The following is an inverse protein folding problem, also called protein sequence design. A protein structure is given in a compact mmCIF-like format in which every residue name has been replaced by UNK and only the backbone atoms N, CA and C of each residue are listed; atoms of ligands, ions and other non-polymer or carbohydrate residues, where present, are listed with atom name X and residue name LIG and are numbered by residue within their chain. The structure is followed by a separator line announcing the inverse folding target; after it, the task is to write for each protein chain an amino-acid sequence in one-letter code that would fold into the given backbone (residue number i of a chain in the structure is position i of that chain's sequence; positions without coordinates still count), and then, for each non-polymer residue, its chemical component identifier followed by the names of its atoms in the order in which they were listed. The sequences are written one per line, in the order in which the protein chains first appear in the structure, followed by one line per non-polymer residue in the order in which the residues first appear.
data_IF_306501430845
#
_entry.id   IF_306501430845
#
_cell.length_a   1.000
_cell.length_b   1.000
_cell.length_c   1.000
_cell.angle_alpha   90.00
_cell.angle_beta   90.00
_cell.angle_gamma   90.00
#
_symmetry.space_group_name_H-M   'P 1'
#
loop_
_entity.id
_entity.type
_entity.pdbx_description
1 polymer ?
#
# COMPACT_ATOMS: atom_id res chain seq x y z
N UNK A 1 8.68 14.92 -25.14
CA UNK A 1 7.53 14.90 -24.12
C UNK A 1 8.19 13.79 -23.40
N UNK A 2 8.55 14.64 -21.82
CA UNK A 2 8.55 13.38 -21.15
C UNK A 2 7.84 12.35 -20.86
N UNK A 3 7.91 11.25 -21.20
CA UNK A 3 7.42 10.25 -20.56
C UNK A 3 7.11 9.35 -19.35
N UNK A 4 6.42 9.80 -18.42
CA UNK A 4 6.25 9.55 -17.08
C UNK A 4 5.07 8.29 -16.68
N UNK A 5 5.79 7.20 -16.21
CA UNK A 5 5.21 6.16 -15.75
C UNK A 5 4.76 6.23 -14.23
N UNK A 6 3.80 6.16 -13.74
CA UNK A 6 3.13 6.38 -12.34
C UNK A 6 2.79 4.81 -11.97
N UNK A 7 3.28 4.16 -10.88
CA UNK A 7 3.04 2.94 -10.41
C UNK A 7 2.87 3.33 -9.10
N UNK A 8 1.59 2.84 -8.44
CA UNK A 8 1.37 2.80 -6.87
C UNK A 8 2.18 1.55 -6.40
N UNK A 9 2.66 1.79 -5.31
CA UNK A 9 3.33 0.84 -4.05
C UNK A 9 2.52 0.56 -2.47
N UNK A 10 2.17 -0.69 -3.03
CA UNK A 10 0.97 -0.64 -1.81
C UNK A 10 1.68 -2.24 -0.46
N UNK A 11 1.15 -1.86 0.35
CA UNK A 11 1.91 -2.81 1.64
C UNK A 11 1.30 -4.52 1.13
N UNK A 12 1.84 -5.79 1.62
CA UNK A 12 1.36 -6.43 1.68
C UNK A 12 -0.05 -6.90 2.50
N UNK A 13 -0.74 -7.35 2.15
CA UNK A 13 -2.04 -7.78 3.24
C UNK A 13 -1.38 -9.16 4.58
N UNK A 14 -2.17 -8.84 5.04
CA UNK A 14 -2.04 -9.63 6.31
C UNK A 14 -0.60 -9.22 7.31
N UNK A 15 -0.27 -7.90 6.82
CA UNK A 15 0.79 -7.57 7.80
C UNK A 15 -0.06 -6.01 8.26
N UNK A 16 0.16 -5.61 9.59
CA UNK A 16 -0.33 -4.09 9.77
C UNK A 16 1.07 -3.53 9.21
N UNK A 17 0.86 -2.39 8.67
CA UNK A 17 2.12 -1.32 8.66
C UNK A 17 2.12 -0.52 9.55
N UNK A 18 3.19 0.53 10.16
CA UNK A 18 3.09 1.64 10.93
C UNK A 18 2.30 2.87 10.29
N UNK A 19 1.92 3.74 10.56
CA UNK A 19 0.89 4.64 10.12
C UNK A 19 2.37 5.71 9.16
N UNK A 20 3.50 5.65 9.64
CA UNK A 20 4.44 6.00 8.68
C UNK A 20 5.47 5.26 7.89
N UNK A 21 4.91 4.15 7.68
CA UNK A 21 5.36 2.77 6.92
C UNK A 21 6.41 3.26 5.56
N UNK A 22 5.12 4.42 4.65
CA UNK A 22 5.66 4.98 3.41
C UNK A 22 6.67 5.84 3.34
N UNK A 23 7.11 6.42 4.19
CA UNK A 23 8.22 7.63 4.47
C UNK A 23 8.93 6.48 5.34
N UNK A 24 9.44 5.31 5.58
CA UNK A 24 10.35 4.54 5.94
C UNK A 24 10.91 4.08 5.14
N UNK A 25 10.07 3.37 3.79
CA UNK A 25 10.46 2.51 2.43
C UNK A 25 11.20 4.08 1.76
N UNK A 26 10.54 5.16 1.57
CA UNK A 26 10.94 6.66 0.86
C UNK A 26 12.46 6.90 1.33
N UNK A 27 12.92 6.42 2.82
CA UNK A 27 13.84 7.05 3.53
C UNK A 27 14.97 5.52 2.87
N UNK A 28 14.85 4.61 2.60
CA UNK A 28 15.31 3.42 2.40
C UNK A 28 15.15 3.30 1.19
N UNK A 29 14.63 3.65 -0.17
CA UNK A 29 14.50 4.09 -1.57
C UNK A 29 15.60 4.68 -1.90
N UNK A 30 15.60 6.26 -1.23
CA UNK A 30 16.55 7.10 -1.44
C UNK A 30 18.03 6.84 -1.02
N UNK A 31 17.89 5.74 0.04
CA UNK A 31 19.31 5.60 0.39
C UNK A 31 20.13 4.46 -0.80
N UNK A 32 18.82 3.59 -1.03
CA UNK A 32 19.60 2.38 -2.05
C UNK A 32 19.87 2.82 -3.06
N UNK A 33 19.08 4.05 -3.58
CA UNK A 33 19.19 4.25 -5.18
C UNK A 33 19.57 5.40 -5.08
N UNK A 34 20.66 6.05 -5.98
CA UNK A 34 21.15 6.90 -6.53
C UNK A 34 20.16 7.49 -7.67
N UNK A 35 19.08 7.31 -8.20
CA UNK A 35 18.40 7.53 -9.23
C UNK A 35 17.88 8.47 -9.44
N UNK A 36 18.34 9.55 -10.29
CA UNK A 36 17.37 11.02 -10.73
C UNK A 36 15.94 10.36 -11.38
N UNK A 37 15.86 9.29 -12.41
CA UNK A 37 15.29 9.25 -13.02
C UNK A 37 13.94 9.09 -12.37
N UNK A 38 14.18 7.45 -11.18
CA UNK A 38 12.88 6.85 -10.11
C UNK A 38 13.17 7.64 -9.17
N UNK A 39 11.98 7.96 -8.35
CA UNK A 39 11.32 8.43 -7.30
C UNK A 39 10.42 7.84 -6.46
N UNK A 40 10.58 7.71 -5.63
CA UNK A 40 9.57 7.00 -4.24
C UNK A 40 9.14 8.31 -3.64
N UNK A 41 7.78 8.40 -4.05
CA UNK A 41 6.83 8.83 -2.74
C UNK A 41 6.28 8.29 -1.80
N UNK A 42 6.57 8.39 -0.84
CA UNK A 42 6.07 7.67 0.38
C UNK A 42 4.85 8.64 0.95
N UNK A 43 3.93 7.43 1.44
CA UNK A 43 2.57 8.61 2.35
C UNK A 43 2.83 8.33 4.11
N UNK A 44 2.10 9.38 4.22
CA UNK A 44 1.57 8.90 5.62
C UNK A 44 -0.03 8.31 5.75
N UNK A 45 -0.16 7.56 6.56
CA UNK A 45 -1.68 7.09 6.79
C UNK A 45 -1.96 7.99 7.15
N UNK A 46 -3.22 8.37 6.95
CA UNK A 46 -4.24 9.43 7.78
C UNK A 46 -5.79 8.47 7.52
N UNK A 47 -6.36 8.02 9.00
CA UNK A 47 -7.78 7.32 9.33
C UNK A 47 -8.61 8.84 9.15
N UNK A 48 -9.92 8.49 8.21
CA UNK A 48 -10.75 9.19 8.36
C UNK A 48 -11.92 8.39 8.08
N UNK A 49 -13.34 9.64 7.78
CA UNK A 49 -14.59 8.50 7.83
C UNK A 49 -14.79 8.30 6.40
N UNK A 50 -13.94 8.45 5.72
CA UNK A 50 -13.77 6.92 4.10
C UNK A 50 -13.45 5.77 5.06
N UNK A 51 -12.64 5.66 5.19
CA UNK A 51 -12.19 4.21 5.95
C UNK A 51 -13.37 3.36 6.37
N UNK A 52 -14.42 3.37 7.29
CA UNK A 52 -15.93 3.27 7.85
C UNK A 52 -16.36 2.95 6.57
N UNK A 53 -16.50 3.96 5.96
CA UNK A 53 -18.04 3.80 4.67
C UNK A 53 -17.10 2.57 3.36
N UNK A 54 -15.85 2.32 3.61
CA UNK A 54 -15.35 1.15 2.38
C UNK A 54 -15.47 0.27 3.53
N UNK A 55 -15.36 0.00 4.50
CA UNK A 55 -15.15 -0.74 5.44
C UNK A 55 -16.85 -1.49 4.86
N UNK A 56 -17.82 -1.02 5.25
CA UNK A 56 -19.20 -0.65 5.10
C UNK A 56 -19.72 -1.75 3.72
N UNK A 57 -19.13 -1.39 2.42
CA UNK A 57 -19.16 -1.52 1.07
C UNK A 57 -18.44 -2.83 1.62
N UNK A 58 -17.52 -3.31 1.44
CA UNK A 58 -16.55 -4.39 1.53
C UNK A 58 -17.44 -5.17 1.97
N UNK A 59 -17.75 -5.12 3.52
CA UNK A 59 -19.05 -6.14 4.26
C UNK A 59 -20.29 -6.19 3.19
N UNK A 60 -20.82 -5.27 2.33
CA UNK A 60 -22.15 -5.52 2.03
C UNK A 60 -21.36 -6.06 0.40
N UNK A 61 -20.83 -6.44 0.04
CA UNK A 61 -19.89 -6.87 -0.85
C UNK A 61 -19.71 -8.72 -0.79
N UNK A 62 -19.57 -8.60 0.55
CA UNK A 62 -19.14 -10.03 0.59
C UNK A 62 -17.27 -10.20 0.70
N UNK A 63 -16.72 -8.99 -0.02
CA UNK A 63 -15.43 -8.92 0.64
C UNK A 63 -14.35 -9.40 1.39
N UNK A 64 -15.29 -9.03 2.67
CA UNK A 64 -14.62 -9.19 3.77
C UNK A 64 -16.06 -10.00 4.69
N UNK A 65 -15.61 -10.39 5.73
CA UNK A 65 -16.88 -11.38 6.60
C UNK A 65 -17.29 -10.27 7.81
N UNK A 66 -18.15 -10.09 8.11
CA UNK A 66 -18.33 -9.79 9.68
C UNK A 66 -17.72 -10.73 10.50
N UNK A 67 -17.55 -12.20 10.69
CA UNK A 67 -17.07 -13.22 11.28
C UNK A 67 -14.94 -12.66 11.75
N UNK A 68 -14.74 -12.62 10.04
CA UNK A 68 -13.38 -12.16 10.41
C UNK A 68 -12.93 -10.65 11.02
N UNK A 69 -14.28 -9.57 11.02
CA UNK A 69 -13.97 -8.10 11.78
C UNK A 69 -14.06 -8.61 13.23
N UNK A 70 -15.01 -9.33 13.48
CA UNK A 70 -15.21 -9.87 15.01
C UNK A 70 -13.81 -10.61 15.26
N UNK A 71 -13.79 -11.67 15.11
CA UNK A 71 -12.09 -11.99 15.01
C UNK A 71 -10.96 -11.27 15.17
N UNK A 72 -10.91 -10.36 14.58
CA UNK A 72 -9.95 -9.41 14.00
C UNK A 72 -10.02 -8.17 15.52
N UNK A 73 -10.99 -7.95 16.44
CA UNK A 73 -11.99 -7.08 16.91
C UNK A 73 -11.40 -7.95 18.55
N UNK A 74 -11.87 -9.31 18.47
CA UNK A 74 -11.02 -10.32 19.57
C UNK A 74 -9.76 -10.35 19.78
N UNK A 75 -8.61 -10.52 18.63
CA UNK A 75 -7.59 -10.60 18.60
C UNK A 75 -6.87 -9.40 19.37
N UNK A 76 -7.36 -8.00 18.96
CA UNK A 76 -6.57 -6.95 19.41
C UNK A 76 -7.58 -6.25 20.32
N UNK A 77 -8.15 -6.90 21.55
CA UNK A 77 -8.70 -6.05 22.53
C UNK A 77 -10.02 -5.29 22.07
N UNK A 78 -10.32 -5.10 20.51
CA UNK A 78 -10.93 -4.09 20.64
C UNK A 78 -12.83 -4.04 20.96
N UNK A 79 -13.89 -3.38 21.59
CA UNK A 79 -14.65 -3.85 21.67
C UNK A 79 -15.89 -3.61 20.00
N UNK A 80 -16.42 -4.67 19.92
CA UNK A 80 -16.85 -4.58 18.36
C UNK A 80 -17.49 -3.62 18.52
N UNK A 81 -18.71 -3.15 19.33
CA UNK A 81 -19.77 -1.89 19.55
C UNK A 81 -19.14 -0.97 19.24
N UNK A 82 -17.84 -0.60 19.42
CA UNK A 82 -17.27 0.50 18.86
C UNK A 82 -15.98 0.46 17.76
N UNK A 83 -16.44 -0.26 16.77
CA UNK A 83 -15.49 0.33 15.60
C UNK A 83 -15.73 1.91 15.35
N UNK A 84 -14.50 2.83 15.11
CA UNK A 84 -14.36 3.66 14.42
C UNK A 84 -13.77 3.41 12.96
N UNK A 85 -13.37 4.75 12.56
CA UNK A 85 -12.58 5.06 11.44
C UNK A 85 -11.20 4.20 11.61
N UNK A 86 -10.74 4.24 12.61
CA UNK A 86 -9.40 3.91 12.75
C UNK A 86 -9.46 2.57 13.20
N UNK A 87 -10.23 1.57 13.49
CA UNK A 87 -10.41 -0.14 13.25
C UNK A 87 -10.63 -0.25 12.17
N UNK A 88 -11.53 0.33 11.17
CA UNK A 88 -11.97 0.22 10.42
C UNK A 88 -10.71 0.17 9.30
N UNK A 89 -9.83 1.28 8.90
CA UNK A 89 -9.18 1.62 8.20
C UNK A 89 -7.93 -0.15 8.65
N UNK A 90 -7.53 0.04 9.82
CA UNK A 90 -6.61 -1.38 10.45
C UNK A 90 -6.78 -2.48 9.88
N UNK A 91 -8.48 -3.03 9.58
CA UNK A 91 -8.68 -4.15 9.39
C UNK A 91 -8.90 -4.23 7.90
N UNK A 92 -9.21 -3.17 6.96
CA UNK A 92 -9.09 -2.99 5.70
C UNK A 92 -7.11 -2.85 5.28
N UNK A 93 -6.64 -2.11 5.75
CA UNK A 93 -5.37 -2.72 5.55
C UNK A 93 -4.89 -4.29 5.67
N UNK A 94 -4.99 -4.91 6.81
CA UNK A 94 -4.74 -5.95 7.05
C UNK A 94 -5.05 -6.92 5.69
N UNK A 95 -6.31 -6.76 5.37
CA UNK A 95 -7.46 -7.70 4.55
C UNK A 95 -6.84 -7.40 3.10
N UNK A 96 -6.47 -6.29 2.95
CA UNK A 96 -6.43 -5.95 1.31
C UNK A 96 -5.17 -5.26 1.16
N UNK A 97 -3.74 -4.83 2.16
CA UNK A 97 -2.92 -3.96 2.09
C UNK A 97 -3.10 -2.67 1.91
N UNK A 98 -2.47 -1.68 2.33
CA UNK A 98 -2.74 -0.39 1.48
C UNK A 98 -1.96 0.23 0.59
N UNK A 99 -2.60 1.75 -0.22
CA UNK A 99 -1.13 2.30 -0.89
C UNK A 99 -0.14 2.82 0.24
N UNK A 100 0.79 2.69 0.28
CA UNK A 100 2.03 3.50 1.39
C UNK A 100 2.91 4.49 -0.04
N UNK A 101 2.65 4.47 -1.39
CA UNK A 101 3.68 5.74 -1.80
C UNK A 101 3.22 5.21 -3.38
N UNK A 102 4.25 6.13 -4.04
CA UNK A 102 3.88 6.14 -5.50
C UNK A 102 5.51 5.93 -6.16
N UNK A 103 5.75 5.67 -6.86
CA UNK A 103 7.17 5.52 -8.15
C UNK A 103 6.59 6.10 -9.16
N UNK A 104 7.40 6.96 -9.16
CA UNK A 104 7.41 8.31 -10.49
C UNK A 104 8.52 7.87 -11.38
N UNK A 105 8.33 7.26 -12.71
CA UNK A 105 9.23 7.00 -13.59
C UNK A 105 9.71 7.92 -14.27
N UNK A 106 10.65 8.89 -15.24
CA UNK A 106 10.87 9.24 -16.29
C UNK A 106 11.42 8.21 -17.01
N UNK A 107 10.53 7.63 -18.00
CA UNK A 107 10.49 6.48 -19.34
C UNK A 107 11.57 6.89 -20.16
N UNK A 108 11.92 8.23 -20.18
CA UNK A 108 12.74 9.13 -21.34
C UNK A 108 14.45 8.87 -20.91
N UNK A 109 14.97 8.64 -19.54
CA UNK A 109 15.69 8.51 -18.67
C UNK A 109 16.09 7.65 -18.10
N UNK A 110 15.45 6.99 -17.85
CA UNK A 110 15.14 5.18 -16.71
C UNK A 110 16.05 4.62 -17.86
N UNK A 111 17.04 3.47 -17.44
CA UNK A 111 17.63 2.38 -18.23
C UNK A 111 16.29 1.47 -17.94
N UNK A 112 16.99 -0.08 -18.52
CA UNK A 112 15.67 -1.07 -18.03
C UNK A 112 16.44 -1.93 -16.78
N UNK A 113 17.84 -1.88 -16.52
CA UNK A 113 18.08 -2.25 -15.68
C UNK A 113 18.15 -1.67 -14.10
N UNK A 114 17.79 -0.49 -14.46
CA UNK A 114 17.63 0.26 -13.10
C UNK A 114 16.08 -0.28 -12.63
N UNK A 115 15.16 0.03 -13.81
CA UNK A 115 14.07 -0.71 -13.41
C UNK A 115 13.78 -1.87 -12.45
N UNK A 116 14.64 -2.87 -13.49
CA UNK A 116 14.61 -4.57 -12.77
C UNK A 116 15.28 -4.41 -11.45
N UNK A 117 15.94 -3.54 -10.93
CA UNK A 117 16.44 -3.30 -9.73
C UNK A 117 15.99 -2.87 -8.81
N UNK A 118 15.02 -2.18 -9.32
CA UNK A 118 14.07 -0.86 -8.12
C UNK A 118 12.87 -2.07 -8.27
N UNK A 119 12.43 -3.52 -9.03
CA UNK A 119 11.61 -4.20 -8.33
C UNK A 119 11.96 -5.30 -7.88
N UNK A 120 13.02 -5.95 -8.07
CA UNK A 120 13.72 -6.82 -7.48
C UNK A 120 13.97 -6.19 -5.57
N UNK A 121 13.95 -4.98 -5.53
CA UNK A 121 14.15 -4.10 -4.17
C UNK A 121 12.84 -4.04 -3.56
N UNK A 122 11.39 -3.55 -4.48
CA UNK A 122 10.49 -4.26 -3.61
C UNK A 122 9.88 -5.17 -3.67
N UNK A 123 10.40 -6.13 -4.22
CA UNK A 123 10.33 -7.60 -4.06
C UNK A 123 10.53 -8.00 -2.39
N UNK A 124 11.79 -7.61 -2.38
CA UNK A 124 12.37 -8.23 -1.29
C UNK A 124 12.19 -7.86 0.09
N UNK A 125 11.84 -5.88 -0.21
CA UNK A 125 10.75 -5.47 0.90
C UNK A 125 9.57 -5.55 1.20
N UNK A 126 9.01 -6.88 0.32
CA UNK A 126 7.71 -7.43 0.72
C UNK A 126 6.62 -6.45 0.51
N UNK A 127 6.73 -6.14 -1.07
CA UNK A 127 5.82 -4.97 -1.57
C UNK A 127 5.59 -5.00 -2.68
N UNK A 128 3.88 -4.88 -2.94
CA UNK A 128 3.33 -4.55 -4.17
C UNK A 128 3.52 -3.77 -5.17
N UNK A 129 3.85 -3.89 -6.68
CA UNK A 129 2.82 -2.55 -7.11
C UNK A 129 1.90 -2.91 -8.52
N UNK A 130 1.72 -1.86 -8.02
CA UNK A 130 -0.07 -1.87 -9.01
C UNK A 130 -0.05 -0.85 -10.29
N UNK A 131 -0.36 -1.18 -11.21
CA UNK A 131 -0.94 -0.06 -12.39
C UNK A 131 -2.08 0.40 -11.85
N UNK A 132 -1.85 1.59 -11.47
CA UNK A 132 -3.21 2.42 -11.16
C UNK A 132 -4.47 2.78 -13.08
N UNK A 133 -3.63 2.27 -13.63
CA UNK A 133 -4.01 2.76 -14.94
C UNK A 133 -4.86 1.40 -15.55
N UNK A 134 -4.11 0.48 -15.34
CA UNK A 134 -4.71 -0.85 -16.06
C UNK A 134 -5.41 -1.92 -15.09
N UNK A 135 -5.21 -1.39 -13.97
CA UNK A 135 -5.84 -1.87 -12.18
C UNK A 135 -5.33 -3.54 -12.23
N UNK A 136 -4.24 -3.02 -12.61
CA UNK A 136 -3.62 -5.04 -12.32
C UNK A 136 -2.45 -4.32 -11.66
N UNK A 137 -2.11 -6.00 -11.28
CA UNK A 137 -0.87 -5.98 -10.51
C UNK A 137 0.28 -6.29 -11.15
N UNK A 138 1.39 -5.78 -11.23
CA UNK A 138 2.29 -5.65 -11.63
C UNK A 138 3.58 -6.60 -10.76
N UNK A 139 3.70 -6.37 -9.81
CA UNK A 139 4.53 -7.55 -9.10
C UNK A 139 3.63 -7.68 -7.50
N UNK A 140 3.80 -8.97 -7.45
CA UNK A 140 3.26 -9.37 -6.26
C UNK A 140 4.67 -10.37 -5.50
N UNK A 141 4.83 -9.80 -4.17
CA UNK A 141 5.95 -10.78 -3.67
C UNK A 141 5.77 -12.40 -2.93
#
# INVERSE_FOLDING_TARGET
MESILELEIWSRPGVQAPECFGKEIENGFARDFDCKAIKFYGLYWCFGRVDAEILKFCLEQGEVSIADLHAYCLTHEINVDSIDEEVAARFIDLSFGRCIGWLHVDVGSVLFCEMERVFEWVYDNQLVVVDPVCEACVLYP
#
